data_IF_067881738916
#
_entry.id   IF_067881738916
#
_cell.length_a   1.000
_cell.length_b   1.000
_cell.length_c   1.000
_cell.angle_alpha   90.00
_cell.angle_beta   90.00
_cell.angle_gamma   90.00
#
_symmetry.space_group_name_H-M   'P 1'
#
loop_
_entity.id
_entity.type
_entity.pdbx_description
1 polymer ?
#
# COMPACT_ATOMS: atom_id res chain seq x y z
N UNK A 1 15.94 1.92 25.49
CA UNK A 1 14.53 2.03 25.56
C UNK A 1 13.50 1.11 25.00
N UNK A 2 12.70 0.87 25.68
CA UNK A 2 11.45 0.06 25.63
C UNK A 2 10.71 -0.16 24.57
N UNK A 3 10.42 -1.39 24.00
CA UNK A 3 9.57 -1.25 23.18
C UNK A 3 8.22 0.12 22.95
N UNK A 4 7.69 -0.44 24.13
CA UNK A 4 6.20 0.39 24.54
C UNK A 4 6.86 1.84 24.50
N UNK A 5 7.51 2.23 24.98
CA UNK A 5 8.19 3.32 24.82
C UNK A 5 8.23 3.67 23.48
N UNK A 6 8.74 2.90 22.84
CA UNK A 6 9.00 3.69 21.24
C UNK A 6 7.65 4.34 20.51
N UNK A 7 7.37 3.02 21.11
CA UNK A 7 5.62 2.96 20.16
C UNK A 7 4.62 4.27 20.95
N UNK A 8 4.66 4.70 22.10
CA UNK A 8 3.95 5.73 22.68
C UNK A 8 4.94 7.00 21.75
N UNK A 9 6.10 7.47 22.22
CA UNK A 9 6.94 8.49 21.55
C UNK A 9 6.16 8.29 19.93
N UNK A 10 6.47 7.49 19.23
CA UNK A 10 5.77 7.68 18.13
C UNK A 10 4.76 8.16 17.93
N UNK A 11 3.58 7.59 18.44
CA UNK A 11 2.13 7.80 18.31
C UNK A 11 2.52 9.43 18.66
N UNK A 12 2.82 9.77 19.78
CA UNK A 12 2.66 10.93 20.34
C UNK A 12 3.25 12.20 19.48
N UNK A 13 4.12 12.03 18.56
CA UNK A 13 4.85 12.57 17.31
C UNK A 13 3.06 12.45 16.42
N UNK A 14 3.19 11.58 15.79
CA UNK A 14 2.34 11.78 15.12
C UNK A 14 1.06 12.56 15.09
N UNK A 15 0.57 12.38 16.43
CA UNK A 15 -1.00 12.70 16.94
C UNK A 15 -0.90 14.44 17.54
N UNK A 16 0.53 14.95 17.67
CA UNK A 16 1.02 16.08 17.58
C UNK A 16 0.72 16.78 16.49
N UNK A 17 1.50 16.36 15.57
CA UNK A 17 1.33 16.94 14.02
C UNK A 17 -0.03 16.82 13.36
N UNK A 18 -1.18 16.34 13.58
CA UNK A 18 -2.36 15.88 13.48
C UNK A 18 -3.25 17.03 14.26
N UNK A 19 -2.89 17.66 15.26
CA UNK A 19 -3.41 18.75 16.39
C UNK A 19 -2.77 19.59 15.75
N UNK A 20 -2.03 19.94 14.80
CA UNK A 20 -1.30 20.84 14.51
C UNK A 20 -0.66 21.47 15.67
N UNK A 21 -0.01 20.91 16.65
CA UNK A 21 0.97 21.24 17.67
C UNK A 21 2.51 21.10 16.94
N UNK A 22 3.53 21.30 17.78
CA UNK A 22 4.58 21.40 17.12
C UNK A 22 5.42 19.66 18.05
N UNK A 23 5.51 18.98 17.31
CA UNK A 23 6.56 17.54 17.67
C UNK A 23 7.82 17.74 17.77
N UNK A 24 8.93 16.54 18.61
CA UNK A 24 10.01 17.07 18.78
C UNK A 24 10.74 16.63 17.17
N UNK A 25 9.98 15.99 16.17
CA UNK A 25 10.75 16.51 15.24
C UNK A 25 10.00 16.06 14.21
N UNK A 26 9.78 16.37 12.89
CA UNK A 26 8.48 15.62 12.20
C UNK A 26 8.44 14.33 11.95
N UNK A 27 7.28 14.02 12.28
CA UNK A 27 6.85 12.50 11.75
C UNK A 27 7.05 12.17 10.18
N UNK A 28 7.60 11.03 10.22
CA UNK A 28 7.76 9.91 8.91
C UNK A 28 6.87 8.56 8.86
N UNK A 29 5.87 9.25 8.34
CA UNK A 29 4.95 7.76 7.99
C UNK A 29 5.38 7.03 6.18
N UNK A 30 5.63 5.91 6.43
CA UNK A 30 6.75 5.62 4.96
C UNK A 30 5.33 4.66 4.66
N UNK A 31 5.23 4.80 3.14
CA UNK A 31 4.41 4.39 2.16
C UNK A 31 4.78 2.99 1.80
N UNK A 32 4.66 1.87 1.46
CA UNK A 32 5.21 0.56 0.58
C UNK A 32 4.65 0.12 -0.10
N UNK A 33 4.41 0.06 -1.24
CA UNK A 33 3.95 -0.63 -2.55
C UNK A 33 5.03 -1.67 -2.98
N UNK A 34 5.68 -2.25 -3.76
CA UNK A 34 5.85 -2.47 -4.12
C UNK A 34 7.13 -3.29 -3.88
N UNK A 35 7.87 -2.05 -2.88
CA UNK A 35 8.98 -1.54 -2.07
C UNK A 35 9.59 -2.46 -1.22
N UNK A 36 8.49 -2.90 -0.21
CA UNK A 36 8.56 -3.62 0.81
C UNK A 36 8.94 -5.19 0.29
N UNK A 37 8.57 -5.43 -0.98
CA UNK A 37 8.30 -7.07 -1.54
C UNK A 37 10.39 -6.69 -1.92
N UNK A 38 10.21 -5.70 -2.46
CA UNK A 38 12.20 -6.00 -3.26
C UNK A 38 13.07 -5.74 -2.28
N UNK A 39 12.75 -4.97 -1.01
CA UNK A 39 14.43 -4.48 0.05
C UNK A 39 13.95 -6.32 0.96
N UNK A 40 12.73 -6.58 1.16
CA UNK A 40 12.86 -8.39 1.59
C UNK A 40 13.05 -9.31 1.10
N UNK A 41 12.96 -9.12 -0.48
CA UNK A 41 13.48 -10.29 -1.72
C UNK A 41 12.52 -10.99 -1.29
N UNK A 42 11.11 -10.77 -1.19
CA UNK A 42 10.02 -11.54 -1.24
C UNK A 42 9.54 -11.61 -2.77
N UNK A 43 8.95 -12.38 -3.02
CA UNK A 43 8.20 -12.16 -4.38
C UNK A 43 7.33 -11.78 -4.53
N UNK A 44 6.96 -10.53 -5.51
CA UNK A 44 5.73 -10.04 -5.68
C UNK A 44 4.41 -11.05 -5.48
N UNK A 45 4.16 -12.22 -6.66
CA UNK A 45 3.39 -12.99 -6.44
C UNK A 45 2.88 -13.43 -4.62
N UNK A 46 4.05 -13.54 -4.18
CA UNK A 46 3.89 -13.93 -2.65
C UNK A 46 3.54 -13.03 -1.83
N UNK A 47 4.00 -11.53 -2.08
CA UNK A 47 3.78 -10.12 -1.36
C UNK A 47 1.96 -9.73 -1.44
N UNK A 48 1.79 -10.37 -2.83
CA UNK A 48 0.38 -9.69 -2.82
C UNK A 48 -0.53 -10.74 -3.12
N UNK A 49 -0.40 -12.18 -2.48
CA UNK A 49 -1.00 -13.09 -2.87
C UNK A 49 -1.93 -13.27 -1.26
N UNK A 50 -1.58 -13.15 -0.56
CA UNK A 50 -2.09 -13.78 1.31
C UNK A 50 -1.35 -12.05 2.28
N UNK A 51 -2.74 -11.73 2.64
CA UNK A 51 -2.72 -10.74 3.92
C UNK A 51 -1.64 -11.00 4.54
N UNK A 52 -1.77 -12.38 5.04
CA UNK A 52 -0.51 -12.25 6.75
C UNK A 52 0.65 -12.04 5.68
N UNK A 53 1.08 -12.49 4.38
CA UNK A 53 2.62 -12.05 3.83
C UNK A 53 2.82 -10.49 3.24
N UNK A 54 1.85 -10.11 3.48
CA UNK A 54 1.85 -8.93 3.08
C UNK A 54 2.41 -8.34 4.17
N UNK A 55 1.66 -8.11 5.23
CA UNK A 55 1.58 -7.71 6.18
C UNK A 55 3.47 -7.71 7.50
N UNK A 56 3.30 -8.66 7.31
CA UNK A 56 5.06 -9.64 7.45
C UNK A 56 5.90 -9.21 6.53
N UNK A 57 5.65 -8.96 5.72
CA UNK A 57 6.90 -8.23 4.64
C UNK A 57 6.84 -7.26 4.98
N UNK A 58 5.76 -6.00 4.69
CA UNK A 58 5.70 -4.46 5.22
C UNK A 58 6.67 -4.39 6.76
N UNK A 59 6.22 -5.32 7.59
CA UNK A 59 6.77 -5.01 9.03
C UNK A 59 8.25 -5.01 9.12
N UNK A 60 9.11 -6.34 8.11
CA UNK A 60 10.26 -6.81 8.21
C UNK A 60 10.77 -5.47 7.16
N UNK A 61 9.95 -4.50 6.21
CA UNK A 61 10.65 -3.70 5.36
C UNK A 61 10.69 -2.63 6.33
N UNK A 62 9.81 -2.20 7.09
CA UNK A 62 9.80 -1.22 8.18
C UNK A 62 11.01 -1.66 9.25
N UNK A 63 11.25 -2.49 9.22
CA UNK A 63 13.00 -3.26 10.15
C UNK A 63 14.47 -2.67 9.46
N UNK A 64 14.20 -3.04 8.19
CA UNK A 64 15.79 -2.83 7.28
C UNK A 64 15.58 -1.39 7.19
N UNK A 65 14.79 -0.90 6.69
CA UNK A 65 14.32 0.83 6.67
C UNK A 65 15.11 1.27 7.75
N UNK A 66 14.23 1.28 9.20
CA UNK A 66 14.83 2.33 10.24
C UNK A 66 13.62 3.17 10.25
N UNK A 67 13.58 3.86 11.47
CA UNK A 67 13.88 5.62 11.74
C UNK A 67 12.47 6.49 11.48
N UNK A 68 11.46 5.23 10.74
CA UNK A 68 9.93 5.79 10.50
C UNK A 68 9.16 5.79 11.82
N UNK A 69 7.87 6.63 11.61
CA UNK A 69 7.51 6.55 12.93
C UNK A 69 5.97 5.59 12.46
N UNK A 70 5.59 5.54 11.82
CA UNK A 70 4.63 4.51 11.14
C UNK A 70 4.92 3.64 9.44
N UNK A 71 4.07 3.18 9.43
CA UNK A 71 4.09 2.49 8.09
C UNK A 71 2.39 2.85 7.54
N UNK A 72 1.65 2.79 6.88
CA UNK A 72 0.55 3.11 6.10
C UNK A 72 0.37 1.89 5.52
N UNK A 73 -0.35 1.22 6.07
CA UNK A 73 -0.91 -0.11 5.53
C UNK A 73 -2.03 0.37 4.25
N UNK A 74 -1.67 0.80 3.21
CA UNK A 74 -2.32 0.90 2.11
C UNK A 74 -2.98 -0.02 1.97
N UNK A 75 -4.16 -0.61 1.77
CA UNK A 75 -4.67 -1.81 1.36
C UNK A 75 -4.36 -2.69 -0.30
N UNK A 76 -3.31 -2.90 -0.21
CA UNK A 76 -2.83 -3.50 -1.65
C UNK A 76 -2.80 -4.63 -1.75
N UNK A 77 -3.89 -5.23 -1.64
CA UNK A 77 -4.26 -6.71 -2.44
C UNK A 77 -4.65 -6.90 -3.71
N UNK A 78 -3.72 -7.11 -4.50
CA UNK A 78 -4.39 -7.09 -6.10
C UNK A 78 -5.17 -7.50 -6.38
N UNK A 79 -5.29 -9.05 -5.59
CA UNK A 79 -6.25 -10.36 -5.60
C UNK A 79 -8.07 -8.97 -5.20
N UNK A 80 -8.05 -8.22 -4.13
CA UNK A 80 -9.11 -7.49 -3.70
C UNK A 80 -9.50 -6.05 -4.80
N UNK A 81 -8.22 -5.60 -5.02
CA UNK A 81 -8.29 -4.76 -6.18
C UNK A 81 -8.94 -5.19 -7.31
N UNK A 82 -8.68 -6.30 -7.50
CA UNK A 82 -9.48 -7.13 -8.82
C UNK A 82 -10.87 -6.46 -9.15
N UNK A 83 -11.31 -6.63 -7.92
CA UNK A 83 -12.81 -6.40 -7.81
C UNK A 83 -13.33 -5.17 -7.55
N UNK A 84 -12.42 -4.56 -7.13
CA UNK A 84 -12.31 -2.75 -6.88
C UNK A 84 -12.63 -1.46 -8.52
N UNK A 85 -11.57 -2.38 -9.32
CA UNK A 85 -11.49 -1.92 -9.97
C UNK A 85 -12.11 -2.62 -11.50
N UNK A 86 -13.02 -1.73 -12.24
CA UNK A 86 -14.18 -1.95 -13.44
C UNK A 86 -13.25 -2.63 -14.42
N UNK A 87 -12.00 -2.43 -14.29
CA UNK A 87 -10.73 -3.19 -15.47
C UNK A 87 -10.18 -4.24 -15.47
N UNK A 88 -9.88 -5.08 -15.99
CA UNK A 88 -9.15 -6.64 -15.79
C UNK A 88 -7.29 -6.11 -15.79
N UNK A 89 -7.11 -6.82 -14.34
CA UNK A 89 -5.92 -6.71 -13.66
C UNK A 89 -5.01 -8.00 -14.20
N UNK A 90 -4.25 -7.71 -14.51
CA UNK A 90 -2.77 -8.75 -14.89
C UNK A 90 -2.86 -9.29 -13.44
N UNK A 91 -1.84 -10.31 -12.85
CA UNK A 91 -1.53 -10.21 -11.46
C UNK A 91 -0.21 -10.95 -11.46
N UNK A 92 0.79 -10.93 -10.70
CA UNK A 92 2.09 -11.71 -10.59
C UNK A 92 1.93 -12.83 -10.29
N UNK A 93 2.55 -13.72 -10.68
CA UNK A 93 2.56 -15.26 -10.50
C UNK A 93 1.06 -16.24 -11.38
N UNK A 94 0.69 -15.00 -12.16
CA UNK A 94 -0.96 -15.86 -12.26
C UNK A 94 -0.83 -15.68 -14.22
N UNK A 95 -0.96 -14.19 -14.58
CA UNK A 95 -0.87 -13.54 -16.22
C UNK A 95 0.43 -13.05 -16.25
N UNK A 96 1.46 -12.64 -15.08
CA UNK A 96 2.50 -12.06 -14.84
C UNK A 96 3.58 -12.94 -14.23
N UNK A 97 5.05 -12.69 -14.61
CA UNK A 97 6.09 -13.58 -14.18
C UNK A 97 5.55 -12.98 -12.32
N UNK A 98 6.57 -13.89 -12.08
CA UNK A 98 6.40 -13.53 -9.95
C UNK A 98 6.86 -12.19 -9.18
N UNK A 99 7.67 -11.34 -10.38
CA UNK A 99 8.33 -10.16 -9.70
C UNK A 99 8.16 -8.92 -10.47
N UNK A 100 7.18 -9.07 -11.34
CA UNK A 100 6.65 -8.20 -11.82
C UNK A 100 5.08 -7.50 -11.10
N UNK A 101 5.20 -6.00 -10.95
CA UNK A 101 4.35 -5.01 -10.24
C UNK A 101 2.79 -5.78 -11.44
N UNK A 102 1.46 -5.98 -10.40
CA UNK A 102 0.81 -5.67 -11.09
C UNK A 102 0.18 -5.03 -12.14
N UNK A 103 -0.91 -4.98 -13.30
CA UNK A 103 -0.84 -4.51 -14.26
C UNK A 103 -2.71 -4.11 -14.29
N UNK A 104 -3.33 -2.53 -14.45
CA UNK A 104 -4.18 -2.88 -14.95
C UNK A 104 -4.62 -2.55 -16.78
N UNK A 105 -5.27 -3.18 -17.38
CA UNK A 105 -5.72 -3.62 -18.92
C UNK A 105 -6.60 -2.20 -19.17
N UNK A 106 -5.81 -1.57 -19.42
CA UNK A 106 -6.50 -0.08 -20.01
C UNK A 106 -7.83 -0.56 -21.02
N UNK A 107 -9.15 -0.55 -20.84
CA UNK A 107 -10.14 -0.44 -21.90
C UNK A 107 -11.03 0.12 -21.69
N UNK A 108 -11.60 0.78 -23.03
CA UNK A 108 -12.83 2.04 -22.88
C UNK A 108 -13.97 1.20 -21.68
N UNK A 109 -14.00 2.02 -20.93
CA UNK A 109 -15.77 1.39 -20.22
C UNK A 109 -16.59 2.30 -20.67
N UNK A 110 -16.78 3.63 -20.99
CA UNK A 110 -17.85 4.19 -21.36
C UNK A 110 -17.45 4.65 -22.59
N UNK A 111 -18.69 4.73 -23.99
CA UNK A 111 -18.67 5.55 -24.73
C UNK A 111 -18.97 6.80 -24.75
N UNK A 112 -19.06 7.51 -25.61
CA UNK A 112 -19.88 9.19 -25.49
C UNK A 112 -20.79 9.17 -25.75
N UNK A 113 -21.67 8.33 -25.73
CA UNK A 113 -22.92 8.15 -25.67
C UNK A 113 -23.91 7.90 -24.48
N UNK A 114 -23.24 6.91 -23.19
CA UNK A 114 -23.36 6.48 -21.77
C UNK A 114 -23.45 7.67 -21.15
N UNK A 115 -22.09 8.97 -21.52
CA UNK A 115 -21.56 10.17 -20.60
C UNK A 115 -22.84 10.86 -21.52
N UNK A 116 -23.60 10.85 -22.41
CA UNK A 116 -25.03 11.84 -22.80
C UNK A 116 -25.93 11.32 -22.11
N UNK A 117 -26.07 10.20 -21.41
CA UNK A 117 -27.02 9.39 -20.96
C UNK A 117 -26.98 9.93 -19.50
N UNK A 118 -25.51 10.29 -18.54
CA UNK A 118 -25.33 10.51 -17.22
C UNK A 118 -25.86 12.32 -17.35
N UNK A 119 -25.30 13.01 -18.47
CA UNK A 119 -25.96 14.48 -18.14
C UNK A 119 -27.35 14.40 -18.43
N UNK A 120 -27.99 13.56 -18.75
CA UNK A 120 -29.51 13.89 -19.11
C UNK A 120 -30.03 13.62 -18.04
N UNK A 121 -30.08 13.06 -16.68
CA UNK A 121 -30.41 13.02 -15.75
C UNK A 121 -30.12 14.16 -14.37
#
# INVERSE_FOLDING_TARGET
>A
MCTEDLYHQRLTRILKAVALEEPDRTPVVLEYSGFAAYVTRTSMAAFLRSPKTNIDTMIQAFHIVGDGDAVNYGAFWPYGLCYGFMSKVRVPGVDLPDNEMWQVVETELMDRNDYDCILDL
#
